data_IF_494555525481
#
_entry.id   IF_494555525481
#
_cell.length_a   1.000
_cell.length_b   1.000
_cell.length_c   1.000
_cell.angle_alpha   90.00
_cell.angle_beta   90.00
_cell.angle_gamma   90.00
#
_symmetry.space_group_name_H-M   'P 1'
#
loop_
_entity.id
_entity.type
_entity.pdbx_description
1 polymer ?
#
# COMPACT_ATOMS: atom_id res chain seq x y z
N UNK A 1 -17.09 6.34 -16.51
CA UNK A 1 -16.63 7.48 -15.63
C UNK A 1 -18.07 7.93 -14.65
N UNK A 2 -18.23 8.52 -13.35
CA UNK A 2 -19.22 8.67 -12.90
C UNK A 2 -19.76 10.55 -13.28
N UNK A 3 -20.90 10.52 -13.07
CA UNK A 3 -21.01 11.77 -13.32
C UNK A 3 -20.63 12.84 -12.05
N UNK A 4 -20.87 14.12 -11.77
CA UNK A 4 -20.81 14.66 -10.34
C UNK A 4 -21.74 14.76 -9.50
N UNK A 5 -22.99 14.11 -9.83
CA UNK A 5 -24.24 13.79 -9.25
C UNK A 5 -24.28 12.63 -8.69
N UNK A 6 -23.98 11.28 -9.49
CA UNK A 6 -23.53 10.34 -8.99
C UNK A 6 -22.61 10.48 -7.93
N UNK A 7 -21.55 10.39 -8.00
CA UNK A 7 -20.23 10.70 -7.09
C UNK A 7 -21.04 11.22 -6.31
N UNK A 8 -21.25 12.30 -5.61
CA UNK A 8 -22.07 12.83 -4.83
C UNK A 8 -22.86 12.12 -4.05
N UNK A 9 -24.02 11.11 -4.84
CA UNK A 9 -24.79 9.99 -4.30
C UNK A 9 -23.94 8.87 -3.67
N UNK A 10 -22.71 8.41 -4.17
CA UNK A 10 -22.29 7.18 -3.70
C UNK A 10 -21.19 8.12 -2.35
N UNK A 11 -20.75 9.37 -2.51
CA UNK A 11 -19.85 9.79 -1.34
C UNK A 11 -20.77 9.80 0.09
N UNK A 12 -22.18 10.94 -0.48
CA UNK A 12 -23.04 10.58 0.64
C UNK A 12 -23.69 9.58 1.61
N UNK A 13 -23.52 8.25 0.95
CA UNK A 13 -23.78 7.10 1.37
C UNK A 13 -22.76 6.31 1.82
N UNK A 14 -21.41 7.04 2.22
CA UNK A 14 -20.80 6.05 2.65
C UNK A 14 -20.85 6.57 4.57
N UNK A 15 -20.76 5.73 5.14
CA UNK A 15 -20.81 5.13 6.98
C UNK A 15 -19.84 4.51 7.05
N UNK A 16 -19.47 5.07 8.40
CA UNK A 16 -18.56 4.41 9.41
C UNK A 16 -19.05 2.84 9.43
N UNK A 17 -18.38 1.27 8.82
CA UNK A 17 -18.79 0.69 9.22
C UNK A 17 -17.81 -0.21 10.24
N UNK A 18 -18.47 -0.86 11.59
CA UNK A 18 -17.21 -1.88 12.19
C UNK A 18 -16.77 -3.09 11.59
N UNK A 19 -15.75 -4.21 12.54
CA UNK A 19 -15.15 -5.17 12.53
C UNK A 19 -16.55 -6.51 12.04
N UNK A 20 -17.52 -6.05 12.60
CA UNK A 20 -18.68 -7.00 12.46
C UNK A 20 -19.44 -6.45 10.96
N UNK A 21 -19.35 -5.82 10.13
CA UNK A 21 -19.71 -5.18 9.08
C UNK A 21 -18.66 -5.73 7.81
N UNK A 22 -17.70 -6.42 8.25
CA UNK A 22 -16.40 -6.72 7.25
C UNK A 22 -16.76 -8.03 6.24
N UNK A 23 -17.34 -7.93 4.84
CA UNK A 23 -17.85 -8.73 4.03
C UNK A 23 -19.16 -8.96 3.93
N UNK A 24 -20.14 -8.08 5.28
CA UNK A 24 -21.22 -8.06 4.65
C UNK A 24 -22.30 -7.66 3.28
N UNK A 25 -23.58 -7.54 3.23
CA UNK A 25 -24.10 -7.22 2.28
C UNK A 25 -24.06 -5.45 1.96
N UNK A 26 -24.06 -4.61 3.42
CA UNK A 26 -23.88 -3.54 3.39
C UNK A 26 -22.44 -3.12 3.22
N UNK A 27 -21.43 -3.68 3.67
CA UNK A 27 -19.77 -3.17 3.38
C UNK A 27 -19.55 -3.37 1.49
N UNK A 28 -20.60 -4.78 1.37
CA UNK A 28 -19.80 -4.80 -0.18
C UNK A 28 -20.56 -3.67 -1.13
N UNK A 29 -21.26 -3.29 -0.48
CA UNK A 29 -22.45 -1.89 -1.85
C UNK A 29 -21.37 -0.60 -1.32
N UNK A 30 -20.56 0.05 -0.18
CA UNK A 30 -19.92 0.55 -0.23
C UNK A 30 -18.81 0.69 -0.65
N UNK A 31 -18.04 -0.35 -1.01
CA UNK A 31 -16.76 -0.88 -1.39
C UNK A 31 -16.90 -0.91 -3.10
N UNK A 32 -17.87 -1.55 -3.85
CA UNK A 32 -18.21 -1.27 -5.18
C UNK A 32 -17.91 0.43 -5.06
N UNK A 33 -18.95 1.07 -4.26
CA UNK A 33 -18.70 2.60 -4.55
C UNK A 33 -17.66 3.02 -4.42
N UNK A 34 -16.66 3.01 -3.42
CA UNK A 34 -15.36 3.10 -3.39
C UNK A 34 -14.50 2.85 -4.50
N UNK A 35 -14.65 1.76 -4.67
CA UNK A 35 -14.01 1.73 -6.15
C UNK A 35 -14.23 2.31 -7.45
N UNK A 36 -15.22 2.70 -7.33
CA UNK A 36 -16.40 3.40 -8.54
C UNK A 36 -15.67 4.77 -8.25
N UNK A 37 -15.47 5.29 -7.16
CA UNK A 37 -14.99 6.53 -6.33
C UNK A 37 -13.20 6.74 -6.96
N UNK A 38 -12.83 5.83 -6.35
CA UNK A 38 -11.44 5.62 -6.77
C UNK A 38 -11.03 5.73 -8.61
N UNK A 39 -12.00 5.03 -8.91
CA UNK A 39 -11.04 5.12 -10.80
C UNK A 39 -12.09 6.79 -10.97
N UNK A 40 -13.22 6.94 -10.59
CA UNK A 40 -13.15 8.62 -10.96
C UNK A 40 -11.84 9.38 -10.37
N UNK A 41 -11.29 9.60 -9.33
CA UNK A 41 -10.45 10.14 -8.80
C UNK A 41 -9.16 10.66 -9.34
N UNK A 42 -8.95 8.97 -9.52
CA UNK A 42 -7.71 8.81 -10.47
C UNK A 42 -7.79 9.37 -11.98
N UNK A 43 -9.30 9.01 -12.72
CA UNK A 43 -9.34 9.81 -13.69
C UNK A 43 -9.52 11.67 -13.63
N UNK A 44 -9.93 11.92 -13.12
CA UNK A 44 -9.83 13.05 -12.38
C UNK A 44 -8.49 13.85 -12.73
N UNK A 45 -7.64 12.88 -11.80
CA UNK A 45 -6.28 13.49 -11.32
C UNK A 45 -4.91 13.47 -12.43
N UNK A 46 -5.77 12.97 -13.04
CA UNK A 46 -4.71 12.76 -14.63
C UNK A 46 -5.48 13.35 -15.72
N UNK A 47 -6.20 14.14 -15.69
CA UNK A 47 -7.29 14.91 -16.14
C UNK A 47 -6.77 16.60 -15.86
N UNK A 48 -6.99 17.60 -16.73
CA UNK A 48 -6.80 19.05 -16.13
C UNK A 48 -8.03 19.82 -15.70
N UNK A 49 -9.48 18.79 -15.62
CA UNK A 49 -10.22 19.05 -15.22
C UNK A 49 -10.54 19.60 -13.54
N UNK A 50 -11.67 19.19 -12.94
CA UNK A 50 -11.92 19.84 -11.50
C UNK A 50 -12.12 18.41 -10.81
N UNK A 51 -11.26 18.03 -9.88
CA UNK A 51 -11.55 17.22 -8.98
C UNK A 51 -12.46 17.01 -7.94
N UNK A 52 -13.92 16.86 -8.67
CA UNK A 52 -14.84 17.20 -8.28
C UNK A 52 -15.05 15.78 -6.75
N UNK A 53 -14.68 14.78 -7.30
CA UNK A 53 -14.31 13.56 -5.95
C UNK A 53 -13.84 14.11 -4.95
N UNK A 54 -12.55 14.46 -4.98
CA UNK A 54 -11.95 14.87 -3.89
C UNK A 54 -12.90 15.97 -2.86
N UNK A 55 -12.65 17.13 -3.88
CA UNK A 55 -13.89 18.38 -3.15
C UNK A 55 -15.36 17.74 -2.62
N UNK A 56 -15.60 16.78 -3.14
CA UNK A 56 -17.41 16.11 -2.28
C UNK A 56 -16.45 15.32 -1.37
N UNK A 57 -15.23 14.51 -1.27
CA UNK A 57 -15.05 13.91 -0.31
C UNK A 57 -14.75 14.37 1.08
N UNK A 58 -14.05 15.47 0.50
CA UNK A 58 -13.62 16.52 1.72
C UNK A 58 -15.08 17.26 2.60
N UNK A 59 -15.53 18.23 1.33
CA UNK A 59 -16.56 19.14 1.79
C UNK A 59 -17.94 18.27 3.05
N UNK A 60 -18.19 16.68 2.31
CA UNK A 60 -19.20 16.27 2.88
C UNK A 60 -18.38 15.52 4.54
N UNK A 61 -16.82 15.60 4.55
CA UNK A 61 -16.40 15.11 6.06
C UNK A 61 -16.54 13.48 5.69
N UNK A 62 -16.27 13.10 4.69
CA UNK A 62 -15.91 11.61 4.52
C UNK A 62 -14.35 10.90 4.31
N UNK A 63 -13.77 12.15 4.79
CA UNK A 63 -12.30 11.73 4.75
C UNK A 63 -12.10 10.76 6.07
N UNK A 64 -12.25 11.52 7.36
CA UNK A 64 -12.78 10.53 8.95
C UNK A 64 -13.26 9.11 8.66
N UNK A 65 -14.33 9.14 7.48
CA UNK A 65 -14.64 7.86 7.52
C UNK A 65 -14.04 6.88 6.55
N UNK A 66 -13.19 7.18 5.84
CA UNK A 66 -11.78 6.38 4.70
C UNK A 66 -10.80 6.07 6.09
N UNK A 67 -10.76 6.69 6.79
CA UNK A 67 -9.24 6.57 8.21
C UNK A 67 -9.99 5.51 8.80
N UNK A 68 -11.20 5.77 9.25
CA UNK A 68 -11.86 4.54 9.94
C UNK A 68 -11.82 3.27 9.34
N UNK A 69 -12.37 3.23 7.84
CA UNK A 69 -12.56 1.97 7.10
C UNK A 69 -11.11 1.39 6.98
N UNK A 70 -10.05 2.39 6.66
CA UNK A 70 -8.65 1.53 6.85
C UNK A 70 -7.99 0.63 8.31
N UNK A 71 -8.44 1.15 9.43
CA UNK A 71 -8.12 0.99 10.66
C UNK A 71 -8.78 0.16 10.82
N UNK A 72 -10.15 -0.36 10.60
CA UNK A 72 -11.44 -1.80 10.80
C UNK A 72 -10.62 -2.71 9.75
N UNK A 73 -10.33 -2.19 8.30
CA UNK A 73 -9.40 -3.32 7.76
C UNK A 73 -8.31 -3.61 8.40
N UNK A 74 -7.64 -3.18 8.49
CA UNK A 74 -6.07 -3.71 9.17
C UNK A 74 -6.47 -4.48 10.70
N UNK A 75 -7.59 -3.81 11.41
CA UNK A 75 -7.59 -4.85 12.46
C UNK A 75 -8.57 -6.15 12.59
N UNK A 76 -9.29 -6.34 11.41
CA UNK A 76 -9.82 -7.14 10.80
C UNK A 76 -9.14 -8.44 10.23
N UNK A 77 -8.24 -7.70 8.76
CA UNK A 77 -7.07 -8.72 8.78
C UNK A 77 -6.17 -9.42 9.94
N UNK A 78 -5.13 -8.35 10.70
CA UNK A 78 -4.59 -8.62 11.96
C UNK A 78 -5.23 -9.77 12.71
N UNK A 79 -6.54 -9.47 13.14
CA UNK A 79 -6.91 -10.30 14.28
C UNK A 79 -8.43 -11.16 13.95
N UNK A 80 -9.17 -11.06 13.10
CA UNK A 80 -10.19 -11.42 12.87
C UNK A 80 -9.94 -12.79 11.50
N UNK A 81 -9.09 -12.19 10.72
CA UNK A 81 -9.41 -13.35 9.48
C UNK A 81 -8.84 -14.35 9.89
N UNK A 82 -7.26 -14.33 10.59
CA UNK A 82 -6.41 -15.33 11.44
C UNK A 82 -7.39 -16.89 11.83
N UNK A 83 -8.60 -16.19 12.59
CA UNK A 83 -9.46 -16.86 13.33
C UNK A 83 -10.32 -17.76 12.47
N UNK A 84 -10.91 -17.03 11.06
CA UNK A 84 -11.85 -17.72 10.31
C UNK A 84 -10.89 -18.31 9.40
N UNK A 85 -9.89 -18.35 8.57
CA UNK A 85 -9.13 -18.54 7.67
C UNK A 85 -8.88 -20.14 7.62
N UNK A 86 -9.01 -20.85 9.12
CA UNK A 86 -9.00 -22.60 9.08
C UNK A 86 -10.10 -22.80 8.82
N UNK A 87 -11.27 -22.18 8.74
CA UNK A 87 -12.52 -22.90 8.98
C UNK A 87 -13.89 -22.00 7.71
N UNK A 88 -13.19 -21.81 6.76
CA UNK A 88 -14.23 -21.10 5.71
C UNK A 88 -13.81 -22.10 4.80
N UNK A 89 -15.28 -22.42 4.37
CA UNK A 89 -15.33 -23.17 3.28
C UNK A 89 -14.43 -22.66 1.57
N UNK A 90 -14.42 -23.26 0.72
CA UNK A 90 -13.65 -23.29 -0.72
C UNK A 90 -14.56 -21.63 -1.12
N UNK A 91 -15.72 -21.76 -1.03
CA UNK A 91 -16.68 -21.26 -1.46
C UNK A 91 -17.11 -19.38 -0.90
N UNK A 92 -16.70 -19.99 0.32
CA UNK A 92 -16.25 -19.06 1.09
C UNK A 92 -15.19 -18.10 1.43
N UNK A 93 -14.40 -18.72 0.81
CA UNK A 93 -12.61 -18.03 0.35
C UNK A 93 -12.41 -17.28 -1.03
N UNK A 94 -13.38 -17.27 -1.74
CA UNK A 94 -13.36 -16.70 -2.57
C UNK A 94 -13.93 -15.19 -1.81
N UNK A 95 -14.89 -14.98 -1.65
CA UNK A 95 -15.50 -13.91 -0.66
C UNK A 95 -14.18 -13.43 0.22
N UNK A 96 -13.45 -14.54 0.91
CA UNK A 96 -12.50 -14.17 1.67
C UNK A 96 -11.33 -13.38 0.80
N UNK A 97 -10.71 -13.82 -0.46
CA UNK A 97 -9.57 -13.44 -1.01
C UNK A 97 -10.17 -11.91 -1.53
N UNK A 98 -11.50 -12.00 -1.69
CA UNK A 98 -11.93 -10.52 -2.63
C UNK A 98 -11.89 -9.30 -1.28
N UNK A 99 -11.54 -9.77 -0.02
CA UNK A 99 -10.87 -9.01 0.99
C UNK A 99 -9.16 -8.64 1.07
N UNK A 100 -8.91 -10.03 0.54
CA UNK A 100 -7.43 -10.11 0.74
C UNK A 100 -6.17 -10.26 -0.23
N UNK A 101 -6.78 -9.84 -1.61
CA UNK A 101 -5.93 -10.21 -2.83
C UNK A 101 -5.36 -9.38 -3.43
N UNK A 102 -4.20 -10.31 -4.77
CA UNK A 102 -3.79 -9.08 -5.52
C UNK A 102 -3.18 -9.78 -6.54
N UNK A 103 -3.54 -8.86 -7.65
CA UNK A 103 -3.49 -8.84 -9.03
C UNK A 103 -1.92 -10.07 -9.92
N UNK A 104 -1.62 -11.12 -9.75
CA UNK A 104 -0.28 -11.41 -10.84
C UNK A 104 -0.85 -11.89 -11.80
N UNK A 105 -0.19 -10.66 -13.09
CA UNK A 105 0.14 -11.06 -14.47
C UNK A 105 0.53 -12.68 -14.87
N UNK A 106 -0.49 -13.94 -14.49
CA UNK A 106 -0.16 -14.95 -15.18
C UNK A 106 -1.77 -15.39 -15.54
N UNK A 107 -2.63 -15.19 -16.74
CA UNK A 107 -3.88 -15.93 -17.45
C UNK A 107 -3.53 -17.44 -17.11
N UNK A 108 -3.77 -18.02 -16.28
CA UNK A 108 -4.41 -19.45 -15.96
C UNK A 108 -5.79 -19.53 -16.99
N UNK A 109 -5.65 -20.37 -17.72
CA UNK A 109 -7.13 -20.74 -18.78
C UNK A 109 -7.85 -21.50 -17.91
N UNK A 110 -7.60 -22.07 -16.60
CA UNK A 110 -8.96 -22.28 -16.01
C UNK A 110 -8.95 -22.33 -14.95
N UNK A 111 -8.89 -20.17 -14.70
CA UNK A 111 -9.72 -19.66 -14.04
C UNK A 111 -9.75 -18.29 -14.10
N UNK A 112 -11.00 -18.10 -14.81
CA UNK A 112 -11.25 -17.00 -15.43
C UNK A 112 -11.67 -15.42 -14.82
N UNK A 113 -11.87 -16.11 -13.48
CA UNK A 113 -12.81 -15.10 -12.19
C UNK A 113 -11.16 -14.72 -11.33
N UNK A 114 -10.02 -13.75 -11.53
CA UNK A 114 -9.10 -12.91 -10.39
C UNK A 114 -10.07 -11.41 -10.88
N UNK A 115 -10.89 -11.59 -9.88
CA UNK A 115 -10.84 -9.91 -9.65
C UNK A 115 -10.18 -9.30 -8.93
N UNK A 116 -10.05 -8.02 -8.96
CA UNK A 116 -9.20 -7.00 -8.22
C UNK A 116 -9.62 -6.97 -7.19
N UNK A 117 -8.91 -7.35 -5.84
CA UNK A 117 -9.93 -6.93 -4.98
C UNK A 117 -8.83 -6.46 -3.66
N UNK A 118 -8.71 -5.65 -3.35
CA UNK A 118 -7.89 -5.21 -1.87
C UNK A 118 -8.45 -3.88 -1.66
N UNK A 119 -9.14 -3.81 -0.61
CA UNK A 119 -10.27 -3.10 -0.23
C UNK A 119 -9.14 -1.90 0.75
N UNK A 120 -8.35 -2.58 1.31
CA UNK A 120 -7.28 -1.96 2.27
C UNK A 120 -6.56 -0.49 1.26
N UNK A 121 -6.41 -1.36 0.03
CA UNK A 121 -5.21 -0.49 -0.96
C UNK A 121 -6.32 0.50 -1.55
N UNK A 122 -7.81 0.12 -1.88
CA UNK A 122 -8.80 0.98 -2.28
C UNK A 122 -8.90 1.97 -1.81
N UNK A 123 -8.97 2.23 -0.43
CA UNK A 123 -8.57 3.31 0.81
C UNK A 123 -7.87 3.61 1.04
N UNK A 124 -6.69 3.11 1.07
CA UNK A 124 -5.32 3.86 1.14
C UNK A 124 -4.69 4.59 -0.89
N UNK A 125 -5.04 4.12 -1.70
CA UNK A 125 -5.48 4.91 -2.67
C UNK A 125 -6.06 5.98 -2.68
N UNK A 126 -7.65 6.01 -2.80
CA UNK A 126 -8.13 7.28 -2.23
C UNK A 126 -7.60 8.20 -1.40
N UNK A 127 -7.23 7.65 -0.12
CA UNK A 127 -6.75 8.85 0.56
C UNK A 127 -5.29 9.52 0.22
N UNK A 128 -4.42 8.60 -0.23
CA UNK A 128 -3.38 9.06 -1.08
C UNK A 128 -3.90 10.11 -2.20
N UNK A 129 -4.74 10.25 -3.00
CA UNK A 129 -4.79 10.91 -4.12
C UNK A 129 -5.32 12.16 -3.43
N UNK A 130 -6.30 11.85 -2.21
CA UNK A 130 -6.91 13.18 -1.40
C UNK A 130 -5.76 13.85 -0.49
N UNK A 131 -5.03 13.49 -0.07
CA UNK A 131 -3.43 13.89 1.32
C UNK A 131 -2.72 14.59 0.09
N UNK A 132 -2.99 14.12 -1.47
CA UNK A 132 -1.97 15.73 -1.91
C UNK A 132 -2.22 17.11 -1.80
N UNK A 133 -3.86 17.09 -1.58
CA UNK A 133 -4.28 18.14 -1.05
C UNK A 133 -3.95 18.80 0.23
N UNK A 134 -3.33 19.85 0.25
CA UNK A 134 -3.63 20.40 1.92
C UNK A 134 -5.16 20.18 2.49
N UNK A 135 -6.27 20.93 2.13
CA UNK A 135 -7.56 21.04 2.74
C UNK A 135 -7.56 19.45 3.28
N UNK A 136 -7.49 18.39 2.73
CA UNK A 136 -8.00 16.98 3.05
C UNK A 136 -6.94 16.69 4.24
N UNK A 137 -5.56 17.23 4.13
CA UNK A 137 -5.22 16.99 5.39
C UNK A 137 -5.62 17.38 6.50
N UNK A 138 -5.91 18.82 6.34
CA UNK A 138 -6.58 19.65 7.54
C UNK A 138 -8.33 18.94 8.12
N UNK A 139 -8.65 18.59 7.03
CA UNK A 139 -9.94 18.04 7.77
C UNK A 139 -9.85 16.57 8.30
N UNK A 140 -9.14 16.17 8.46
CA UNK A 140 -8.54 14.94 9.21
C UNK A 140 -7.24 15.49 10.07
N UNK A 141 -7.00 16.70 10.70
CA UNK A 141 -6.00 16.87 11.62
C UNK A 141 -5.77 16.07 12.70
N UNK A 142 -7.18 15.97 13.87
CA UNK A 142 -7.26 15.20 14.75
C UNK A 142 -7.41 13.25 14.51
N UNK A 143 -7.33 13.31 13.28
CA UNK A 143 -7.05 11.76 12.86
C UNK A 143 -5.80 11.61 11.82
N UNK A 144 -4.90 12.14 11.77
CA UNK A 144 -3.92 11.95 11.33
C UNK A 144 -2.75 10.93 12.52
N UNK A 145 -3.02 11.52 13.57
CA UNK A 145 -1.88 10.41 14.78
C UNK A 145 -2.25 8.93 14.11
N UNK A 146 -3.56 8.33 13.90
CA UNK A 146 -4.12 6.99 13.63
C UNK A 146 -3.39 6.42 12.35
N UNK A 147 -3.07 7.31 11.44
CA UNK A 147 -2.68 7.28 10.32
C UNK A 147 -1.38 7.23 9.99
N UNK A 148 -0.40 7.70 11.07
CA UNK A 148 1.12 8.16 11.40
C UNK A 148 1.40 6.69 11.90
N UNK A 149 0.09 6.07 13.16
CA UNK A 149 0.01 4.53 13.52
C UNK A 149 0.05 3.90 12.57
N UNK A 150 -0.53 3.87 11.91
CA UNK A 150 -0.92 3.14 10.63
C UNK A 150 0.42 2.87 9.83
N UNK A 151 1.08 3.94 9.22
CA UNK A 151 2.19 3.98 8.56
C UNK A 151 3.59 3.40 9.25
N UNK A 152 3.61 3.76 10.46
CA UNK A 152 4.91 3.17 11.12
C UNK A 152 4.58 1.70 10.72
N UNK A 153 3.24 1.18 12.09
CA UNK A 153 3.30 -0.43 11.45
C UNK A 153 3.31 -0.99 10.52
N UNK A 154 2.99 -0.55 9.25
CA UNK A 154 3.56 -0.89 7.55
C UNK A 154 4.85 -1.15 7.45
N UNK A 155 5.25 -0.07 7.89
CA UNK A 155 6.77 0.02 7.79
C UNK A 155 7.70 -0.49 8.41
N UNK A 156 6.88 -1.02 9.88
CA UNK A 156 7.83 -1.94 10.53
C UNK A 156 7.96 -3.28 10.22
N UNK A 157 6.37 -3.74 9.66
CA UNK A 157 6.65 -4.94 9.64
C UNK A 157 7.31 -5.26 7.72
N UNK A 158 7.66 -4.34 6.86
CA UNK A 158 8.22 -4.20 5.97
C UNK A 158 9.52 -4.54 6.02
N UNK A 159 9.99 -3.64 7.26
CA UNK A 159 11.07 -3.63 7.93
C UNK A 159 12.09 -5.40 8.73
N UNK A 160 10.94 -5.76 9.01
CA UNK A 160 11.02 -7.21 9.68
C UNK A 160 11.24 -8.40 8.38
N UNK A 161 11.03 -8.13 7.29
CA UNK A 161 11.42 -8.61 6.25
C UNK A 161 9.96 -9.50 5.88
N UNK A 162 8.96 -8.96 6.13
CA UNK A 162 7.14 -9.53 5.85
C UNK A 162 7.80 -9.39 3.60
N UNK A 163 8.27 -8.07 3.17
CA UNK A 163 8.42 -8.84 2.08
C UNK A 163 9.11 -9.49 1.03
N UNK A 164 10.89 -9.94 2.21
CA UNK A 164 11.20 -11.23 1.41
C UNK A 164 11.10 -12.19 1.89
N UNK A 165 9.93 -12.77 1.97
CA UNK A 165 9.44 -14.05 2.40
C UNK A 165 7.98 -14.23 1.51
N UNK A 166 7.43 -12.99 0.82
CA UNK A 166 6.36 -13.24 0.05
C UNK A 166 6.83 -14.09 -1.47
N UNK A 167 6.31 -15.08 -0.95
CA UNK A 167 6.27 -16.30 -2.10
C UNK A 167 6.09 -15.70 -3.70
N UNK A 168 6.38 -16.42 -4.13
CA UNK A 168 6.26 -16.51 -5.81
C UNK A 168 4.76 -16.73 -5.95
N UNK A 169 4.05 -15.50 -6.17
CA UNK A 169 2.89 -15.85 -6.61
C UNK A 169 2.25 -16.75 -7.88
N UNK A 170 3.23 -16.94 -8.88
CA UNK A 170 3.31 -17.98 -10.03
C UNK A 170 3.46 -19.00 -9.07
N UNK A 171 3.96 -19.94 -8.38
CA UNK A 171 4.20 -21.19 -7.42
C UNK A 171 2.28 -21.32 -7.18
N UNK A 172 1.53 -21.97 -8.22
CA UNK A 172 0.58 -22.25 -7.90
C UNK A 172 0.87 -23.80 -7.40
N UNK A 173 0.89 -24.35 -5.91
CA UNK A 173 0.95 -25.45 -5.53
C UNK A 173 -0.16 -26.10 -5.48
N UNK A 174 -0.08 -26.72 -6.35
CA UNK A 174 -1.41 -28.05 -6.60
C UNK A 174 -1.97 -28.99 -5.64
N UNK A 175 -1.05 -28.93 -4.61
CA UNK A 175 -2.09 -29.27 -3.19
C UNK A 175 -2.19 -28.34 -2.20
N UNK A 176 -2.35 -26.98 -2.19
CA UNK A 176 -2.40 -25.79 -1.49
C UNK A 176 -3.98 -25.48 -0.96
N UNK A 177 -4.33 -25.95 0.69
CA UNK A 177 -5.49 -26.00 0.84
C UNK A 177 -5.64 -24.45 0.92
N UNK A 178 -7.16 -23.84 1.31
CA UNK A 178 -7.24 -22.52 0.70
C UNK A 178 -7.22 -21.55 1.94
N UNK A 179 -6.91 -21.76 3.29
CA UNK A 179 -6.05 -21.21 4.36
C UNK A 179 -4.65 -20.83 4.05
N UNK A 180 -4.10 -21.54 3.49
CA UNK A 180 -2.84 -21.49 2.96
C UNK A 180 -2.40 -20.58 2.00
N UNK A 181 -3.68 -20.36 0.93
CA UNK A 181 -3.66 -19.58 -0.14
C UNK A 181 -4.19 -17.88 -0.05
N UNK A 182 -4.78 -17.68 1.09
CA UNK A 182 -4.91 -17.06 1.32
C UNK A 182 -3.71 -16.16 2.55
N UNK A 183 -3.16 -17.14 3.17
CA UNK A 183 -2.26 -16.33 4.11
C UNK A 183 -0.98 -15.80 2.89
N UNK A 184 -0.62 -16.46 1.88
CA UNK A 184 0.17 -16.35 0.96
C UNK A 184 0.31 -14.89 0.40
N UNK A 185 -0.89 -14.71 0.07
CA UNK A 185 -1.76 -13.82 -0.97
C UNK A 185 -1.70 -12.49 0.14
N UNK A 186 -2.05 -12.54 1.44
CA UNK A 186 -2.09 -11.56 2.47
C UNK A 186 -0.45 -11.05 2.40
N UNK A 187 0.59 -11.80 2.48
CA UNK A 187 1.74 -11.74 2.41
C UNK A 187 2.25 -11.16 1.10
N UNK A 188 1.92 -11.12 0.23
CA UNK A 188 2.53 -10.41 -0.89
C UNK A 188 1.70 -9.13 -1.32
N UNK A 189 0.44 -8.93 -0.56
CA UNK A 189 -0.12 -7.55 -0.49
C UNK A 189 0.83 -6.62 0.34
N UNK A 190 1.11 -7.41 1.49
CA UNK A 190 1.87 -6.56 3.21
C UNK A 190 2.99 -5.69 2.76
N UNK A 191 3.72 -5.98 1.44
CA UNK A 191 4.53 -4.89 0.62
C UNK A 191 4.22 -3.93 -0.45
N UNK A 192 2.91 -3.92 -0.88
CA UNK A 192 1.94 -3.25 -2.04
C UNK A 192 1.39 -2.02 -0.89
N UNK A 193 1.00 -2.57 0.34
CA UNK A 193 0.32 -1.56 1.33
C UNK A 193 1.83 -0.64 1.97
N UNK A 194 2.57 -1.35 2.25
CA UNK A 194 3.74 -0.89 3.14
C UNK A 194 4.44 0.64 1.90
N UNK A 195 4.73 -0.04 0.54
CA UNK A 195 4.93 1.63 -0.26
C UNK A 195 3.95 2.28 -0.64
N UNK A 196 2.59 2.02 -0.57
CA UNK A 196 1.30 2.88 -0.59
C UNK A 196 1.56 3.56 0.80
N UNK A 197 1.88 3.27 1.78
CA UNK A 197 1.77 3.55 3.69
C UNK A 197 3.16 4.92 3.56
N UNK A 198 4.26 4.48 2.51
CA UNK A 198 5.26 5.20 2.82
C UNK A 198 4.54 7.09 1.70
N UNK A 199 4.34 6.69 0.71
CA UNK A 199 3.68 8.02 -0.34
C UNK A 199 2.19 8.24 0.96
N UNK A 200 1.75 7.81 1.69
CA UNK A 200 0.81 8.43 2.72
C UNK A 200 1.48 9.37 3.81
N UNK A 201 2.60 8.55 4.30
CA UNK A 201 3.18 9.62 5.16
C UNK A 201 4.26 10.53 4.63
N UNK A 202 4.54 10.13 3.66
CA UNK A 202 5.13 11.77 2.93
C UNK A 202 4.47 12.97 2.80
N UNK A 203 3.16 12.65 2.27
CA UNK A 203 2.29 13.27 2.15
C UNK A 203 1.80 13.88 3.98
N UNK A 204 1.56 13.43 4.66
CA UNK A 204 1.77 13.90 6.17
C UNK A 204 2.76 14.49 6.47
N UNK A 205 3.97 14.04 6.18
CA UNK A 205 5.33 15.00 6.49
C UNK A 205 5.17 15.83 5.83
N UNK A 206 4.64 16.43 4.66
CA UNK A 206 4.92 17.74 4.31
C UNK A 206 4.83 19.15 4.29
N UNK A 207 3.79 18.96 5.42
CA UNK A 207 3.06 19.60 6.21
C UNK A 207 3.92 19.80 7.47
N UNK A 208 4.93 19.05 7.88
CA UNK A 208 5.40 18.62 9.29
C UNK A 208 5.22 20.00 10.16
N UNK A 209 5.54 20.90 9.82
CA UNK A 209 6.17 22.38 10.53
C UNK A 209 4.07 22.84 10.70
N UNK A 210 3.21 22.52 10.75
CA UNK A 210 1.82 22.60 11.07
C UNK A 210 1.77 22.23 11.46
N UNK A 211 2.26 20.55 11.47
CA UNK A 211 1.07 19.35 12.69
C UNK A 211 1.58 19.87 13.98
N UNK A 212 0.65 19.30 14.96
CA UNK A 212 0.72 19.25 16.38
C UNK A 212 1.85 18.79 17.30
N UNK A 213 3.04 19.66 18.01
CA UNK A 213 3.69 18.74 18.61
C UNK A 213 3.77 17.41 18.98
N UNK A 214 2.77 16.76 19.56
CA UNK A 214 2.72 15.37 20.08
C UNK A 214 2.61 14.78 18.96
N UNK A 215 1.91 15.13 17.79
CA UNK A 215 2.17 14.20 16.50
C UNK A 215 3.53 14.15 16.23
N UNK A 216 4.14 14.92 15.84
CA UNK A 216 5.46 15.19 15.24
C UNK A 216 6.40 14.52 16.17
N UNK A 217 6.41 14.58 17.01
CA UNK A 217 7.45 13.68 18.74
C UNK A 217 6.76 12.39 18.58
N UNK A 218 5.69 11.91 18.18
CA UNK A 218 5.20 10.41 17.76
C UNK A 218 6.17 9.93 16.67
N UNK A 219 6.01 10.96 15.94
CA UNK A 219 6.62 10.52 14.64
C UNK A 219 8.26 9.69 14.74
N UNK A 220 8.85 11.00 15.63
CA UNK A 220 10.57 11.19 15.45
C UNK A 220 11.04 10.19 16.66
N UNK A 221 10.07 10.24 17.88
CA UNK A 221 10.77 9.64 19.09
C UNK A 221 9.92 8.08 19.62
N UNK A 222 8.65 7.86 19.41
CA UNK A 222 7.88 6.95 20.34
C UNK A 222 7.43 5.67 19.48
N UNK A 223 8.08 5.23 18.05
CA UNK A 223 7.62 4.40 17.56
C UNK A 223 8.27 2.86 17.84
N UNK A 224 8.12 2.57 18.95
CA UNK A 224 8.37 1.17 19.56
C UNK A 224 7.74 0.86 20.95
N UNK A 225 7.29 1.79 21.25
CA UNK A 225 6.58 1.39 22.99
C UNK A 225 5.12 1.09 23.54
N UNK A 226 4.36 1.85 22.47
CA UNK A 226 3.16 1.57 22.83
C UNK A 226 2.61 0.13 22.11
N UNK A 227 3.62 -0.68 21.04
CA UNK A 227 3.18 -1.75 20.97
C UNK A 227 3.49 -3.01 21.12
N UNK A 228 4.99 -2.85 21.88
CA UNK A 228 5.46 -4.32 22.51
C UNK A 228 4.66 -4.34 23.38
N UNK A 229 3.96 -4.11 24.10
CA UNK A 229 3.12 -4.69 25.18
C UNK A 229 1.93 -5.48 24.97
N UNK A 230 1.27 -5.48 23.65
CA UNK A 230 0.40 -5.62 22.90
C UNK A 230 0.91 -6.99 22.19
N UNK A 231 1.82 -6.85 21.18
CA UNK A 231 2.48 -8.20 20.92
C UNK A 231 3.37 -9.18 21.56
N UNK A 232 3.80 -8.68 22.73
CA UNK A 232 4.12 -9.50 23.80
C UNK A 232 3.35 -11.07 24.20
N UNK A 233 1.92 -10.51 24.09
CA UNK A 233 1.00 -11.96 24.53
C UNK A 233 0.95 -12.79 23.36
N UNK A 234 1.11 -11.92 22.00
CA UNK A 234 0.32 -13.08 20.74
C UNK A 234 1.67 -13.88 20.42
N UNK A 235 2.66 -13.17 20.51
CA UNK A 235 4.27 -13.94 19.97
C UNK A 235 4.41 -15.11 21.01
N UNK A 236 3.50 -15.97 21.88
CA UNK A 236 3.26 -17.01 22.42
C UNK A 236 2.50 -18.04 21.62
N UNK A 237 1.97 -17.73 20.48
CA UNK A 237 2.15 -19.15 19.35
C UNK A 237 3.23 -19.69 18.98
N UNK A 238 3.84 -20.24 20.03
CA UNK A 238 4.47 -21.07 19.50
C UNK A 238 4.49 -21.67 17.98
N UNK A 239 4.92 -21.78 17.27
CA UNK A 239 5.46 -22.61 15.64
C UNK A 239 5.58 -23.76 16.06
N UNK A 240 4.54 -24.65 16.11
CA UNK A 240 4.67 -26.12 16.05
C UNK A 240 4.89 -26.87 14.54
N UNK A 241 6.36 -27.04 14.88
CA UNK A 241 6.58 -28.24 13.79
C UNK A 241 5.86 -28.05 12.49
N UNK A 242 6.18 -27.34 10.99
CA UNK A 242 6.10 -27.40 9.99
C UNK A 242 7.62 -27.38 10.13
N UNK A 243 7.72 -28.18 7.91
CA UNK A 243 9.28 -28.71 7.76
C UNK A 243 10.40 -27.59 7.94
N UNK A 244 11.26 -27.75 8.00
CA UNK A 244 12.42 -27.33 8.01
C UNK A 244 13.06 -27.36 6.52
N UNK A 245 12.47 -26.15 6.06
CA UNK A 245 12.67 -25.12 4.87
C UNK A 245 14.44 -25.14 5.08
N UNK A 246 15.54 -26.05 4.33
CA UNK A 246 16.84 -25.34 4.61
C UNK A 246 17.14 -23.93 4.06
N UNK A 247 17.69 -23.45 5.57
CA UNK A 247 18.27 -22.10 4.81
C UNK A 247 18.75 -21.60 3.81
N UNK A 248 18.46 -20.87 2.96
CA UNK A 248 19.38 -20.52 1.82
C UNK A 248 20.63 -20.07 2.97
N UNK A 249 21.89 -20.46 2.52
CA UNK A 249 23.54 -20.07 3.36
C UNK A 249 22.86 -18.47 3.74
N UNK A 250 23.60 -17.93 4.78
CA UNK A 250 23.59 -16.57 4.83
C UNK A 250 24.84 -16.40 3.66
N UNK A 251 24.77 -15.79 3.10
CA UNK A 251 25.99 -15.41 2.05
C UNK A 251 26.05 -14.17 2.80
N UNK A 252 27.11 -14.08 3.45
CA UNK A 252 27.83 -12.74 3.91
C UNK A 252 28.76 -12.34 2.76
N UNK A 253 27.99 -11.63 1.63
CA UNK A 253 28.40 -11.14 1.17
C UNK A 253 27.81 -9.78 0.53
N UNK A 254 28.32 -8.78 0.58
CA UNK A 254 27.90 -7.37 0.48
C UNK A 254 28.29 -6.94 -0.74
N UNK A 255 26.97 -6.59 -1.56
CA UNK A 255 27.13 -6.31 -2.38
C UNK A 255 28.69 -4.61 -2.95
N UNK A 256 29.23 -5.16 -4.25
CA UNK A 256 30.62 -4.03 -3.70
C UNK A 256 29.82 -2.63 -3.94
N UNK A 257 28.84 -2.09 -4.59
CA UNK A 257 27.98 -1.71 -5.55
C UNK A 257 27.68 -0.11 -4.06
N UNK A 258 27.28 -0.46 -2.99
CA UNK A 258 26.70 0.02 -1.99
C UNK A 258 24.93 0.41 -2.11
N UNK A 259 24.28 -0.55 -2.67
CA UNK A 259 23.02 -0.24 -2.99
C UNK A 259 22.23 -1.08 -1.65
N UNK A 260 21.22 -0.17 -1.36
CA UNK A 260 20.40 -0.57 -0.21
C UNK A 260 19.93 -1.81 -0.37
N UNK A 261 20.30 -2.89 0.36
CA UNK A 261 19.72 -4.16 1.34
C UNK A 261 18.28 -4.13 1.39
N UNK A 262 17.55 -3.49 1.29
CA UNK A 262 16.14 -2.95 1.03
C UNK A 262 15.85 -4.17 0.29
N UNK A 263 14.87 -5.16 1.00
CA UNK A 263 13.91 -5.82 0.38
C UNK A 263 12.56 -4.86 -1.32
N UNK A 264 13.62 -4.13 -1.85
CA UNK A 264 13.32 -3.30 -2.85
C UNK A 264 13.78 -3.52 -4.06
N UNK A 265 14.51 -4.76 -3.92
CA UNK A 265 15.63 -5.11 -5.02
C UNK A 265 15.32 -6.82 -4.73
N UNK A 266 14.92 -7.39 -5.90
CA UNK A 266 15.47 -9.04 -5.84
C UNK A 266 16.81 -8.89 -7.29
N UNK A 267 17.69 -9.55 -6.80
CA UNK A 267 18.44 -10.41 -7.66
C UNK A 267 17.57 -11.71 -8.28
N UNK A 268 16.79 -11.72 -9.60
CA UNK A 268 16.35 -12.58 -9.84
C UNK A 268 17.78 -14.05 -9.85
N UNK A 269 17.54 -14.89 -9.01
CA UNK A 269 18.61 -16.12 -8.54
C UNK A 269 18.70 -16.85 -9.98
N UNK A 270 18.75 -16.16 -11.51
CA UNK A 270 19.01 -16.86 -12.76
C UNK A 270 19.58 -16.49 -13.72
N UNK A 271 19.36 -15.14 -13.71
CA UNK A 271 19.78 -14.24 -15.18
C UNK A 271 20.85 -12.58 -14.60
N UNK A 272 21.49 -12.25 -13.63
CA UNK A 272 21.70 -11.14 -13.51
C UNK A 272 21.12 -10.03 -13.80
N UNK A 273 19.38 -10.02 -13.90
CA UNK A 273 19.22 -8.90 -14.67
C UNK A 273 18.19 -8.37 -12.75
N UNK A 274 17.78 -6.91 -12.79
CA UNK A 274 17.86 -5.97 -11.36
C UNK A 274 16.49 -5.76 -11.58
N UNK A 275 15.41 -6.32 -11.01
CA UNK A 275 14.00 -5.64 -10.92
C UNK A 275 14.06 -4.65 -9.51
N UNK A 276 13.16 -3.59 -10.34
CA UNK A 276 12.47 -2.49 -8.88
C UNK A 276 11.38 -2.46 -8.85
N UNK A 277 10.43 -2.38 -7.77
CA UNK A 277 9.17 -2.14 -7.41
C UNK A 277 8.63 -1.01 -7.75
N UNK A 278 7.68 -0.82 -9.06
CA UNK A 278 7.00 0.89 -9.48
C UNK A 278 5.74 0.22 -9.48
N UNK A 279 4.94 0.87 -9.49
CA UNK A 279 3.38 0.99 -10.24
C UNK A 279 2.33 -0.57 -9.39
N UNK A 280 3.39 -0.78 -8.15
CA UNK A 280 2.80 -1.61 -7.61
C UNK A 280 2.89 -3.10 -7.90
N UNK A 281 4.07 -3.11 -9.21
CA UNK A 281 4.97 -4.43 -9.89
C UNK A 281 5.88 -4.33 -9.46
N UNK A 282 6.73 -5.73 -9.60
CA UNK A 282 8.07 -5.85 -9.84
C UNK A 282 8.35 -5.79 -11.33
N UNK A 283 9.15 -4.84 -11.75
CA UNK A 283 9.85 -4.57 -13.34
C UNK A 283 11.48 -4.82 -13.46
N UNK A 284 11.58 -5.72 -14.33
CA UNK A 284 12.96 -5.29 -14.75
C UNK A 284 13.70 -4.61 -15.29
N UNK A 285 14.46 -3.84 -14.65
CA UNK A 285 15.13 -2.19 -15.06
C UNK A 285 16.48 -2.74 -15.81
N UNK A 286 16.39 -2.19 -17.25
CA UNK A 286 17.72 -2.15 -17.83
C UNK A 286 19.00 -1.65 -17.15
N UNK A 287 20.08 -2.10 -17.45
CA UNK A 287 21.29 -1.80 -16.61
C UNK A 287 21.80 -0.25 -16.48
N UNK A 288 21.31 0.23 -17.27
CA UNK A 288 21.63 1.49 -17.34
C UNK A 288 20.49 2.35 -16.04
N UNK A 289 19.43 2.06 -16.11
CA UNK A 289 18.52 2.62 -15.16
C UNK A 289 18.27 2.12 -13.71
N UNK A 290 19.49 1.15 -13.37
CA UNK A 290 19.16 0.20 -11.96
C UNK A 290 19.80 1.76 -10.93
N UNK A 291 20.31 2.77 -11.27
CA UNK A 291 19.95 4.14 -10.41
C UNK A 291 19.28 4.97 -10.31
N UNK A 292 18.29 4.85 -11.26
CA UNK A 292 17.17 5.74 -11.17
C UNK A 292 16.05 5.09 -9.96
N UNK A 293 15.60 6.62 -9.65
CA UNK A 293 15.33 6.30 -8.17
C UNK A 293 13.28 6.06 -8.23
N UNK A 294 13.34 4.83 -8.08
CA UNK A 294 11.59 4.39 -7.90
C UNK A 294 11.32 5.91 -7.23
N UNK A 295 9.71 5.92 -7.68
CA UNK A 295 8.82 6.65 -6.57
C UNK A 295 8.75 6.69 -4.80
N UNK A 296 8.54 5.16 -5.07
CA UNK A 296 8.48 4.52 -3.52
C UNK A 296 9.89 5.19 -2.83
N UNK A 297 11.36 4.81 -3.32
CA UNK A 297 12.47 5.39 -3.02
C UNK A 297 12.65 7.25 -2.96
N UNK A 298 11.81 7.83 -3.65
CA UNK A 298 11.95 9.23 -3.78
C UNK A 298 10.70 9.58 -2.62
N UNK A 299 9.78 8.88 -2.65
CA UNK A 299 8.70 9.69 -1.04
C UNK A 299 9.38 8.70 -0.28
N UNK A 300 10.03 8.05 0.65
CA UNK A 300 10.92 7.36 1.36
C UNK A 300 12.09 8.45 1.67
N UNK A 301 12.70 9.13 0.83
CA UNK A 301 14.15 10.01 1.11
C UNK A 301 13.33 11.86 1.48
N UNK A 302 12.25 11.93 0.58
CA UNK A 302 11.51 12.85 0.81
C UNK A 302 10.85 13.15 2.00
N UNK A 303 10.19 11.93 2.87
CA UNK A 303 9.52 11.68 3.79
C UNK A 303 10.73 12.28 5.48
N UNK A 304 11.62 11.41 4.68
CA UNK A 304 12.64 11.89 5.74
C UNK A 304 13.43 12.94 5.73
N UNK A 305 13.89 13.72 4.65
CA UNK A 305 14.09 15.23 4.20
C UNK A 305 13.06 16.04 5.10
N UNK A 306 11.91 15.86 4.82
CA UNK A 306 10.95 16.50 5.86
C UNK A 306 10.74 16.46 7.10
N UNK A 307 11.00 15.41 8.12
CA UNK A 307 11.00 15.34 9.41
C UNK A 307 12.15 14.95 9.85
N UNK A 308 13.83 15.38 9.20
CA UNK A 308 14.77 15.60 9.68
C UNK A 308 15.00 16.79 9.48
N UNK A 309 14.63 17.69 8.60
CA UNK A 309 15.10 18.90 8.31
C UNK A 309 13.94 20.20 8.85
N UNK A 310 12.69 19.67 9.35
CA UNK A 310 11.74 20.48 10.11
C UNK A 310 12.73 21.02 11.36
N UNK A 311 12.01 22.67 11.29
CA UNK A 311 12.31 22.79 12.55
C UNK A 311 11.48 22.54 13.80
N UNK A 312 10.07 22.02 13.53
CA UNK A 312 8.86 21.17 14.53
C UNK A 312 9.67 19.60 15.05
N UNK A 313 10.07 19.60 14.15
CA UNK A 313 10.77 17.92 14.45
C UNK A 313 11.82 18.12 15.22
N UNK A 314 12.78 19.22 14.77
CA UNK A 314 13.89 19.05 15.78
C UNK A 314 13.94 19.50 17.15
N UNK A 315 12.73 20.12 17.85
CA UNK A 315 12.04 20.39 18.83
C UNK A 315 11.85 19.60 19.71
N UNK A 316 11.76 18.45 19.23
CA UNK A 316 11.20 17.39 19.92
C UNK A 316 12.51 16.13 19.61
N UNK A 317 13.45 16.05 18.53
CA UNK A 317 14.15 15.05 17.93
C UNK A 317 15.38 15.51 18.68
N UNK A 318 15.60 14.48 19.94
CA UNK A 318 17.30 14.90 20.44
C UNK A 318 18.06 13.91 19.50
N UNK A 319 19.17 14.30 19.56
CA UNK A 319 20.30 13.90 18.48
C UNK A 319 21.27 13.11 19.64
N UNK A 320 21.51 12.03 20.00
CA UNK A 320 21.68 11.29 21.01
C UNK A 320 22.96 10.56 20.11
N UNK A 321 24.14 9.98 20.79
CA UNK A 321 25.61 8.51 20.08
C UNK A 321 24.65 7.45 19.41
N UNK A 322 23.74 7.39 19.69
CA UNK A 322 23.03 6.58 19.01
C UNK A 322 21.96 6.88 17.64
N UNK A 323 21.24 7.74 17.95
CA UNK A 323 20.67 8.50 16.90
C UNK A 323 21.34 8.65 15.99
N UNK A 324 22.84 9.40 15.89
CA UNK A 324 23.68 10.00 15.46
C UNK A 324 24.16 8.94 14.50
N UNK A 325 24.82 7.44 15.30
CA UNK A 325 24.75 6.57 14.72
C UNK A 325 24.11 6.12 13.29
N UNK A 326 23.01 5.89 13.69
CA UNK A 326 22.19 5.38 12.86
C UNK A 326 21.56 6.63 11.85
N UNK A 327 21.70 8.01 11.48
CA UNK A 327 21.57 8.82 10.96
C UNK A 327 22.90 8.70 9.81
N UNK A 328 24.25 8.44 10.75
CA UNK A 328 25.09 8.62 9.72
C UNK A 328 25.32 7.33 8.67
N UNK A 329 24.40 6.19 9.03
CA UNK A 329 24.54 5.11 7.90
C UNK A 329 23.41 5.87 6.80
N UNK A 330 22.94 6.98 7.14
CA UNK A 330 22.82 7.19 5.37
C UNK A 330 23.31 7.73 4.60
N UNK A 331 24.63 8.66 5.39
CA UNK A 331 25.49 9.03 4.30
C UNK A 331 26.35 8.28 3.06
N UNK A 332 25.84 7.04 2.94
CA UNK A 332 26.38 6.03 2.03
C UNK A 332 25.89 6.08 0.92
N UNK A 333 24.49 6.90 0.90
CA UNK A 333 23.00 6.64 -0.06
C UNK A 333 23.24 7.87 -0.60
N UNK A 334 23.63 8.68 -0.11
CA UNK A 334 23.77 10.01 -1.12
C UNK A 334 25.04 9.61 -2.33
N UNK A 335 24.50 9.69 -2.91
CA UNK A 335 25.49 9.90 -4.40
C UNK A 335 24.71 11.26 -5.58
N UNK A 336 25.76 11.54 -6.10
CA UNK A 336 25.39 12.20 -7.25
C UNK A 336 24.08 11.77 -7.76
N UNK A 337 23.70 11.07 -7.97
CA UNK A 337 22.48 10.59 -9.29
C UNK A 337 21.17 10.78 -7.93
N UNK A 338 21.42 10.70 -6.76
CA UNK A 338 20.37 10.95 -5.77
C UNK A 338 20.01 12.35 -5.92
N UNK A 339 20.99 13.04 -5.53
CA UNK A 339 20.96 14.33 -5.40
C UNK A 339 20.39 14.95 -6.63
N UNK A 340 21.02 14.50 -8.03
CA UNK A 340 20.52 15.15 -9.19
C UNK A 340 18.98 14.88 -9.38
N UNK A 341 18.70 13.57 -8.96
CA UNK A 341 17.07 13.31 -9.42
C UNK A 341 15.95 14.03 -7.84
N UNK A 342 16.67 14.55 -6.78
CA UNK A 342 16.12 14.49 -6.09
C UNK A 342 16.71 16.05 -5.13
N UNK A 343 17.09 17.36 -5.91
CA UNK A 343 17.18 18.37 -5.18
C UNK A 343 17.02 18.94 -4.05
N UNK A 344 15.43 18.57 -3.73
CA UNK A 344 15.05 18.75 -1.71
C UNK A 344 15.74 17.96 -1.09
N UNK A 345 16.91 17.37 -1.43
CA UNK A 345 17.55 16.65 0.00
C UNK A 345 18.79 16.97 0.28
N UNK A 346 19.28 18.65 -0.95
CA UNK A 346 20.34 19.40 -0.15
C UNK A 346 20.53 19.27 1.46
N UNK A 347 19.06 19.97 2.17
CA UNK A 347 19.26 20.44 3.82
C UNK A 347 19.53 19.01 4.30
N UNK A 348 19.10 18.50 3.84
CA UNK A 348 19.25 16.69 5.05
C UNK A 348 20.61 16.61 4.43
N UNK A 349 21.22 16.62 3.31
CA UNK A 349 22.72 16.01 3.02
C UNK A 349 23.66 16.91 3.76
N UNK A 350 23.10 18.31 4.06
CA UNK A 350 24.30 19.19 4.54
C UNK A 350 24.14 18.66 6.15
N UNK A 351 22.61 18.29 6.59
CA UNK A 351 22.82 18.19 8.37
C UNK A 351 23.79 16.68 8.02
N UNK A 352 23.66 15.67 7.84
CA UNK A 352 24.32 14.52 7.67
C UNK A 352 25.86 14.89 7.14
N UNK A 353 26.24 15.41 6.80
CA UNK A 353 27.72 15.95 6.59
C UNK A 353 28.37 16.71 7.48
N UNK A 354 27.30 17.92 8.40
CA UNK A 354 27.37 18.56 9.12
C UNK A 354 27.89 17.76 10.53
N UNK A 355 26.84 16.48 10.65
CA UNK A 355 26.93 15.48 12.15
C UNK A 355 28.52 14.51 12.12
N UNK A 356 29.05 14.48 9.98
CA UNK A 356 29.79 13.72 10.72
C UNK A 356 31.37 14.43 10.98
N UNK A 357 31.28 15.63 11.03
CA UNK A 357 32.26 16.46 11.40
C UNK A 357 32.12 17.39 12.33
N UNK A 358 31.18 17.42 13.07
CA UNK A 358 30.51 17.95 14.44
C UNK A 358 30.91 16.48 15.60
N UNK A 359 31.43 16.45 16.60
CA UNK A 359 31.18 15.39 17.66
C UNK A 359 29.80 15.63 18.05
N UNK A 360 28.88 14.77 18.93
CA UNK A 360 27.13 15.19 19.45
C UNK A 360 27.69 15.88 20.59
N UNK A 361 27.34 17.21 19.79
CA UNK A 361 28.14 18.52 21.30
C UNK A 361 26.55 19.12 22.20
N UNK A 362 26.64 18.64 23.00
CA UNK A 362 25.74 18.60 24.09
C UNK A 362 24.74 19.79 24.46
N UNK A 363 25.03 20.94 23.19
CA UNK A 363 24.53 22.42 22.84
C UNK A 363 23.68 21.73 21.69
N UNK A 364 23.16 20.86 21.61
CA UNK A 364 22.44 20.47 20.74
C UNK A 364 21.47 19.47 20.92
N UNK A 365 21.33 19.38 22.87
CA UNK A 365 20.26 18.14 23.51
C UNK A 365 19.32 19.17 23.67
N UNK A 366 18.14 18.90 23.18
CA UNK A 366 16.71 19.32 23.44
C UNK A 366 17.04 20.71 24.61
N UNK A 367 16.23 20.87 25.21
CA UNK A 367 15.96 21.53 25.99
C UNK A 367 15.27 20.95 27.23
N UNK A 368 15.53 20.41 27.97
CA UNK A 368 14.71 19.03 29.01
C UNK A 368 13.56 19.58 29.19
N UNK A 369 12.52 18.79 28.69
CA UNK A 369 10.90 18.39 29.55
C UNK A 369 10.30 20.11 28.75
N UNK A 370 9.66 19.44 28.04
CA UNK A 370 8.26 20.00 27.70
C UNK A 370 7.92 18.80 28.52
N UNK A 371 6.32 19.09 29.00
CA UNK A 371 5.45 18.14 29.59
C UNK A 371 5.00 17.70 28.67
N UNK A 372 4.96 16.55 27.77
CA UNK A 372 4.22 16.24 26.14
C UNK A 372 3.59 15.09 26.63
N UNK A 373 2.21 15.97 26.55
CA UNK A 373 0.87 14.62 26.89
C UNK A 373 0.87 13.80 25.43
N UNK A 374 0.80 12.26 25.83
CA UNK A 374 0.77 11.38 25.07
C UNK A 374 -0.49 11.46 24.31
N UNK A 375 -0.64 12.07 23.12
CA UNK A 375 -2.04 11.51 22.26
C UNK A 375 -2.13 9.69 21.87
N UNK A 376 -3.67 9.44 22.04
CA UNK A 376 -3.90 8.63 22.26
C UNK A 376 -4.97 7.84 21.10
N UNK A 377 -4.36 6.78 20.04
CA UNK A 377 -5.17 6.24 18.92
C UNK A 377 -6.32 5.53 19.32
N UNK A 378 -7.43 6.49 19.42
CA UNK A 378 -8.84 6.72 20.27
C UNK A 378 -9.69 5.25 19.67
N UNK A 379 -9.53 5.57 17.88
CA UNK A 379 -10.49 4.49 16.76
C UNK A 379 -9.65 2.64 17.31
N UNK A 380 -8.18 3.18 16.77
CA UNK A 380 -7.80 1.61 17.34
C UNK A 380 -7.68 1.23 18.43
N UNK A 381 -7.70 2.05 19.26
CA UNK A 381 -8.06 1.59 21.08
C UNK A 381 -9.26 0.95 20.92
N UNK A 382 -10.30 1.35 20.36
CA UNK A 382 -11.85 0.92 20.79
C UNK A 382 -11.66 -0.65 19.36
N UNK A 383 -11.24 -0.19 18.51
CA UNK A 383 -11.33 -1.56 17.78
C UNK A 383 -10.66 -2.57 18.38
N UNK A 384 -9.30 -2.73 19.22
CA UNK A 384 -8.47 -3.91 19.96
C UNK A 384 -9.20 -3.81 21.40
N UNK A 385 -10.14 -3.33 21.64
CA UNK A 385 -11.20 -3.95 22.78
C UNK A 385 -12.06 -4.92 22.65
N UNK A 386 -12.19 -5.45 21.10
CA UNK A 386 -13.41 -6.00 20.47
C UNK A 386 -13.43 -7.57 21.00
N UNK A 387 -14.21 -8.19 21.00
CA UNK A 387 -13.67 -9.38 21.45
C UNK A 387 -13.41 -10.47 19.89
N UNK A 388 -12.54 -10.29 19.03
CA UNK A 388 -11.93 -11.08 17.51
C UNK A 388 -12.59 -12.55 17.41
N UNK A 389 -13.05 -13.30 18.85
CA UNK A 389 -13.35 -14.37 18.41
C UNK A 389 -14.99 -14.75 18.51
N UNK A 390 -15.51 -13.59 19.08
CA UNK A 390 -17.22 -13.67 18.99
C UNK A 390 -17.08 -13.33 17.68
N UNK A 391 -16.70 -12.06 17.17
CA UNK A 391 -16.78 -11.65 15.63
C UNK A 391 -16.67 -12.60 14.72
N UNK A 392 -15.28 -13.20 14.60
CA UNK A 392 -15.14 -14.26 13.70
C UNK A 392 -16.36 -15.28 13.40
N UNK A 393 -16.60 -16.17 14.78
CA UNK A 393 -17.58 -17.02 14.56
C UNK A 393 -19.07 -16.61 14.27
N UNK A 394 -19.34 -15.08 14.19
CA UNK A 394 -20.62 -14.64 14.15
C UNK A 394 -20.57 -14.70 12.65
N UNK A 395 -19.08 -14.12 12.11
CA UNK A 395 -18.84 -13.82 10.47
C UNK A 395 -18.96 -15.25 10.04
N UNK A 396 -18.22 -16.48 10.12
CA UNK A 396 -18.94 -17.75 10.02
C UNK A 396 -20.02 -18.06 9.75
N UNK A 397 -21.03 -17.88 10.45
CA UNK A 397 -22.21 -18.63 10.60
C UNK A 397 -22.79 -17.37 9.61
N UNK A 398 -22.99 -16.69 8.93
CA UNK A 398 -23.49 -15.44 8.66
C UNK A 398 -23.17 -14.63 7.60
N UNK A 399 -21.95 -14.28 7.24
CA UNK A 399 -21.26 -13.86 6.11
C UNK A 399 -20.63 -14.29 5.14
N UNK A 400 -19.74 -15.64 6.03
CA UNK A 400 -19.24 -16.42 4.69
C UNK A 400 -19.91 -17.73 5.22
N UNK A 401 -21.27 -17.89 5.01
CA UNK A 401 -22.01 -19.15 5.26
C UNK A 401 -22.13 -19.48 3.54
N UNK A 402 -21.83 -20.79 3.12
CA UNK A 402 -21.48 -21.55 2.20
C UNK A 402 -22.96 -21.67 1.53
N UNK A 403 -23.98 -20.64 1.09
CA UNK A 403 -25.00 -20.65 0.94
C UNK A 403 -25.34 -20.42 -1.22
N UNK A 404 -26.88 -20.54 -1.41
CA UNK A 404 -26.73 -20.03 -2.60
C UNK A 404 -26.81 -18.53 -2.53
N UNK A 405 -26.91 -17.62 -1.71
CA UNK A 405 -26.88 -15.60 -1.30
C UNK A 405 -25.42 -15.58 -1.74
N UNK A 406 -24.52 -16.32 -0.61
CA UNK A 406 -22.99 -15.59 -1.11
C UNK A 406 -22.86 -16.40 -2.69
N UNK A 407 -22.96 -17.32 -3.59
CA UNK A 407 -22.95 -16.99 -4.89
C UNK A 407 -23.61 -15.83 -5.62
N UNK A 408 -24.68 -15.93 -5.47
CA UNK A 408 -25.02 -14.58 -6.40
C UNK A 408 -24.89 -13.16 -5.48
N UNK A 409 -24.43 -13.05 -4.66
CA UNK A 409 -23.44 -12.02 -3.91
C UNK A 409 -22.06 -11.85 -4.81
N UNK A 410 -21.48 -13.03 -4.99
CA UNK A 410 -20.05 -12.95 -5.66
C UNK A 410 -20.28 -12.76 -7.29
N UNK A 411 -21.36 -13.45 -7.80
CA UNK A 411 -22.10 -12.86 -9.10
C UNK A 411 -22.34 -11.81 -9.55
N UNK A 412 -23.38 -11.25 -8.32
CA UNK A 412 -23.51 -9.90 -8.80
C UNK A 412 -22.82 -8.63 -8.67
N UNK A 413 -21.37 -8.70 -7.50
CA UNK A 413 -19.80 -8.48 -6.91
C UNK A 413 -19.43 -8.10 -8.50
N UNK A 414 -18.79 -9.76 -9.31
CA UNK A 414 -18.28 -9.53 -10.27
C UNK A 414 -18.83 -8.71 -11.48
N UNK A 415 -19.94 -8.98 -11.63
CA UNK A 415 -20.50 -8.03 -12.68
C UNK A 415 -20.91 -6.85 -12.74
N UNK A 416 -20.65 -6.06 -11.47
CA UNK A 416 -20.28 -4.76 -10.94
C UNK A 416 -18.83 -4.10 -11.58
N UNK A 417 -17.88 -4.86 -11.52
CA UNK A 417 -16.52 -4.90 -11.99
C UNK A 417 -16.31 -5.12 -12.70
N UNK A 418 -16.47 -5.68 -13.82
CA UNK A 418 -16.59 -6.21 -15.18
C UNK A 418 -17.06 -5.00 -16.02
N UNK A 419 -18.01 -4.50 -15.68
CA UNK A 419 -19.07 -3.32 -16.23
C UNK A 419 -18.03 -1.74 -15.59
N UNK A 420 -16.96 -1.85 -15.05
CA UNK A 420 -16.43 -0.95 -14.78
C UNK A 420 -15.34 -1.12 -16.02
N UNK A 421 -14.79 0.44 -16.66
CA UNK A 421 -14.42 0.85 -17.85
C UNK A 421 -12.63 0.59 -17.72
N UNK A 422 -12.42 -0.63 -18.04
CA UNK A 422 -10.99 -0.89 -18.02
C UNK A 422 -10.03 0.55 -18.11
N UNK A 423 -9.29 0.18 -16.84
CA UNK A 423 -8.30 1.43 -17.17
C UNK A 423 -7.22 1.06 -17.59
N UNK A 424 -6.89 1.13 -19.10
CA UNK A 424 -6.37 0.93 -20.04
C UNK A 424 -5.23 1.46 -19.57
N UNK A 425 -4.28 0.87 -18.70
CA UNK A 425 -2.77 0.70 -19.26
C UNK A 425 -2.97 0.39 -20.50
N UNK A 426 -2.44 2.00 -21.13
CA UNK A 426 -2.27 1.42 -22.74
C UNK A 426 -0.86 0.93 -22.80
N UNK A 427 -0.85 -0.17 -22.90
CA UNK A 427 -0.09 -0.81 -23.17
C UNK A 427 -0.18 -2.04 -24.53
N UNK A 428 0.91 -2.02 -24.87
CA UNK A 428 1.37 -2.81 -26.45
C UNK A 428 0.86 -4.67 -26.06
N UNK A 429 -0.63 -4.53 -26.90
CA UNK A 429 -0.71 -5.89 -26.52
C UNK A 429 0.04 -7.30 -27.40
N UNK A 430 1.18 -6.57 -28.24
CA UNK A 430 2.18 -7.41 -28.61
C UNK A 430 3.71 -7.78 -27.14
N UNK A 431 3.85 -6.48 -27.12
CA UNK A 431 4.91 -6.57 -25.93
C UNK A 431 4.86 -6.11 -24.47
N UNK A 432 4.09 -5.68 -24.06
CA UNK A 432 3.13 -5.07 -23.08
C UNK A 432 3.84 -3.96 -22.16
N UNK A 433 4.48 -3.02 -23.26
CA UNK A 433 5.28 -1.87 -23.19
C UNK A 433 4.48 -0.49 -22.90
N UNK A 434 4.37 0.29 -22.60
CA UNK A 434 3.30 1.56 -22.88
C UNK A 434 3.13 2.11 -24.15
N UNK A 435 2.01 2.06 -24.89
CA UNK A 435 2.13 2.28 -26.25
C UNK A 435 0.91 3.61 -26.26
N UNK A 436 1.33 4.48 -26.96
CA UNK A 436 0.51 5.67 -27.46
C UNK A 436 -0.21 5.68 -28.74
N UNK A 437 -0.31 4.96 -29.38
CA UNK A 437 -0.70 4.10 -30.87
C UNK A 437 -1.44 2.89 -30.70
N UNK A 438 -3.24 3.62 -31.54
CA UNK A 438 -4.21 2.52 -31.33
C UNK A 438 -4.02 1.85 -32.70
N UNK A 439 -4.70 0.58 -33.15
CA UNK A 439 -4.88 0.53 -34.34
C UNK A 439 -5.62 0.91 -35.28
N UNK A 440 -5.57 1.83 -36.09
CA UNK A 440 -6.14 2.69 -36.71
C UNK A 440 -7.52 2.01 -37.45
N UNK A 441 -7.90 0.58 -37.79
CA UNK A 441 -9.02 -0.36 -38.01
C UNK A 441 -10.18 0.28 -37.49
N UNK A 442 -9.43 -0.82 -35.73
CA UNK A 442 -10.40 -1.41 -34.94
C UNK A 442 -10.64 -0.13 -33.29
N UNK A 443 -9.25 0.58 -33.87
CA UNK A 443 -9.40 1.38 -32.26
C UNK A 443 -9.13 0.89 -31.22
N UNK A 444 -9.25 -0.87 -30.88
CA UNK A 444 -9.61 -1.06 -29.36
C UNK A 444 -8.04 -1.81 -29.36
N UNK A 445 -7.04 -1.99 -30.22
CA UNK A 445 -5.74 -2.73 -29.34
C UNK A 445 -4.43 -1.13 -29.75
N UNK A 446 -3.82 -1.49 -28.50
CA UNK A 446 -2.63 -0.49 -28.69
C UNK A 446 -1.26 -1.26 -28.77
N UNK A 447 -0.36 -0.21 -30.00
CA UNK A 447 1.11 -0.70 -30.38
C UNK A 447 1.94 -0.14 -29.79
N UNK A 448 3.24 -0.30 -29.10
CA UNK A 448 4.03 0.85 -28.72
C UNK A 448 5.03 1.28 -30.36
N UNK A 449 5.08 0.19 -30.92
CA UNK A 449 5.71 0.48 -32.55
C UNK A 449 4.89 -0.10 -33.34
N UNK A 450 5.35 0.06 -34.78
CA UNK A 450 4.83 -0.21 -36.16
C UNK A 450 5.29 -1.79 -36.21
N UNK A 451 6.34 -2.29 -35.66
CA UNK A 451 7.35 -3.88 -35.40
C UNK A 451 6.12 -4.43 -34.38
N UNK A 452 5.91 -3.64 -33.95
CA UNK A 452 4.97 -5.00 -32.82
C UNK A 452 3.30 -5.03 -33.25
N UNK A 453 2.95 -4.08 -33.76
CA UNK A 453 1.77 -4.52 -34.80
C UNK A 453 1.72 -5.22 -35.65
N UNK A 454 2.97 -5.35 -36.28
CA UNK A 454 3.29 -6.63 -37.72
C UNK A 454 3.06 -7.88 -37.14
N UNK A 455 3.77 -7.34 -35.85
CA UNK A 455 4.00 -9.36 -34.97
C UNK A 455 3.23 -9.80 -34.94
N UNK A 456 1.64 -9.02 -34.30
CA UNK A 456 0.95 -9.41 -33.60
C UNK A 456 -0.47 -9.67 -34.94
N UNK A 457 0.12 -9.25 -36.05
CA UNK A 457 -1.40 -8.43 -37.01
C UNK A 457 -1.83 -10.07 -37.11
N UNK A 458 -1.07 -11.74 -37.43
CA UNK A 458 -1.79 -12.48 -37.83
C UNK A 458 -2.79 -12.83 -36.94
N UNK A 459 -2.56 -12.65 -35.76
CA UNK A 459 -3.94 -12.99 -34.74
C UNK A 459 -4.85 -11.86 -34.42
N UNK A 460 -4.07 -10.62 -34.87
CA UNK A 460 -4.97 -9.43 -34.61
C UNK A 460 -6.34 -9.09 -35.77
N UNK A 461 -5.74 -9.56 -36.83
CA UNK A 461 -6.64 -9.04 -37.97
C UNK A 461 -7.77 -10.26 -37.50
N UNK A 462 -8.21 -11.43 -37.37
CA UNK A 462 -8.96 -12.12 -36.94
C UNK A 462 -10.43 -11.40 -36.04
N UNK A 463 -9.54 -10.55 -35.08
CA UNK A 463 -10.46 -9.60 -34.22
C UNK A 463 -10.08 -8.22 -34.72
N UNK A 464 -10.10 -7.89 -35.73
CA UNK A 464 -9.73 -6.37 -35.72
C UNK A 464 -11.25 -5.69 -36.42
N UNK A 465 -11.97 -5.52 -35.90
CA UNK A 465 -13.06 -4.94 -36.55
C UNK A 465 -13.92 -3.59 -36.03
N UNK A 466 -13.76 -2.60 -36.83
CA UNK A 466 -14.48 -1.41 -36.99
C UNK A 466 -15.64 -0.90 -35.75
N UNK A 467 -15.68 0.05 -34.98
CA UNK A 467 -16.16 0.33 -33.93
C UNK A 467 -17.51 0.96 -34.62
N UNK A 468 -18.67 -0.01 -33.88
CA UNK A 468 -19.86 0.36 -34.27
C UNK A 468 -20.53 -0.57 -35.25
N UNK A 469 -20.19 -1.85 -35.54
CA UNK A 469 -20.89 -2.98 -36.43
C UNK A 469 -21.58 -3.82 -34.93
#
# INVERSE_FOLDING_TARGET
MLSPFEAAAHVAALEPLGLDDVGSPRWMRQSASLEQLKMQACADAMSKHDEFVVDELVGAGKVGVLVHQLLVLEAWRDHVLPVIADDLPELSSMKAYMLVGRRTRMHCPADPDVSQLYQETTVLSVLQILFYHRNAVDSVADLLLELTDYCHRRLTALNAGVARTAPDLTEIRAYENVGDRVRRQAAGIAFALASDAVSLLRFITDQVDQLPLGLVNRMVNQQGRTQTRAHGRLAGYRHGHGPVYTTPQRREGRCPCGRLDTGLYSEGASAGQVEKFTDQQWKVVERGESQTLTRLEGNLWIALCNLMTSARAQQTYEVNDTRKSTIMKLRRFFNEVVVDQLPVLEPLWRMVEQLAIVDANPMLSATPSSLLVEQVAEIRQRLLANDFQAIARKQLGTVFRPDNNLRQELGAFANLFDSMPESTEETCGSCGKPAENRCSACKRVWFCSRRCQLDAWPEHKLMCHPPGK
#
